data_IF_278962358238
#
_entry.id   IF_278962358238
#
_cell.length_a   1.000
_cell.length_b   1.000
_cell.length_c   1.000
_cell.angle_alpha   90.00
_cell.angle_beta   90.00
_cell.angle_gamma   90.00
#
_symmetry.space_group_name_H-M   'P 1'
#
loop_
_entity.id
_entity.type
_entity.pdbx_description
1 polymer ?
#
# COMPACT_ATOMS: atom_id res chain seq x y z
N UNK A 1 5.81 17.30 6.79
CA UNK A 1 5.46 15.81 6.83
C UNK A 1 4.09 15.72 5.69
N UNK A 2 4.26 14.92 5.02
CA UNK A 2 2.80 14.73 4.21
C UNK A 2 2.28 13.44 5.36
N UNK A 3 1.13 13.97 5.79
CA UNK A 3 0.43 13.15 6.91
C UNK A 3 -0.17 11.52 5.59
N UNK A 4 0.47 10.34 6.53
CA UNK A 4 -0.03 8.92 5.61
C UNK A 4 -0.97 8.52 6.42
N UNK A 5 -2.33 8.70 6.22
CA UNK A 5 -3.65 7.97 6.54
C UNK A 5 -3.48 6.67 5.92
N UNK A 6 -4.14 5.88 6.93
CA UNK A 6 -4.43 4.75 6.63
C UNK A 6 -5.86 4.67 5.21
N UNK A 7 -5.86 3.95 4.50
CA UNK A 7 -6.65 4.00 3.19
C UNK A 7 -6.85 2.66 2.44
N UNK A 8 -7.88 2.19 2.06
CA UNK A 8 -7.93 1.33 1.19
C UNK A 8 -7.83 1.00 -0.35
N UNK A 9 -7.47 -0.07 -0.45
CA UNK A 9 -6.89 0.01 -2.10
C UNK A 9 -8.42 0.92 -2.82
N UNK A 10 -9.55 0.37 -2.92
CA UNK A 10 -10.47 1.39 -3.49
C UNK A 10 -10.24 2.82 -3.32
N UNK A 11 -9.79 3.46 -2.17
CA UNK A 11 -9.63 4.70 -2.25
C UNK A 11 -8.23 5.05 -2.41
N UNK A 12 -7.67 4.34 -2.53
CA UNK A 12 -6.00 5.08 -2.97
C UNK A 12 -6.37 4.58 -4.40
N UNK A 13 -7.18 4.07 -5.31
CA UNK A 13 -7.44 4.06 -6.52
C UNK A 13 -8.93 5.08 -6.96
N UNK A 14 -9.23 5.52 -6.25
CA UNK A 14 -9.77 6.53 -6.22
C UNK A 14 -9.50 8.06 -6.66
N UNK A 15 -7.95 8.04 -5.35
CA UNK A 15 -7.35 9.19 -5.38
C UNK A 15 -6.32 9.05 -7.00
N UNK A 16 -5.65 8.53 -7.16
CA UNK A 16 -4.98 8.56 -8.28
C UNK A 16 -5.71 8.75 -9.32
N UNK A 17 -7.11 8.11 -9.95
CA UNK A 17 -8.23 8.21 -10.63
C UNK A 17 -8.33 9.65 -11.05
N UNK A 18 -8.00 10.39 -9.48
CA UNK A 18 -8.12 12.23 -9.93
C UNK A 18 -7.33 12.74 -11.02
N UNK A 19 -6.41 12.10 -11.17
CA UNK A 19 -5.79 12.89 -12.17
C UNK A 19 -5.60 13.21 -14.01
N UNK A 20 -5.28 13.71 -14.16
CA UNK A 20 -5.49 14.34 -16.07
C UNK A 20 -5.71 13.05 -16.55
N UNK A 21 -6.72 12.64 -17.39
CA UNK A 21 -6.81 11.81 -18.42
C UNK A 21 -5.26 11.99 -19.07
N UNK A 22 -4.66 10.74 -19.94
CA UNK A 22 -3.63 10.43 -20.39
C UNK A 22 -2.43 10.93 -19.41
N UNK A 23 -2.48 10.76 -18.20
CA UNK A 23 -1.58 10.87 -17.61
C UNK A 23 -0.39 9.85 -17.24
N UNK A 24 0.55 9.50 -17.03
CA UNK A 24 1.13 8.14 -17.31
C UNK A 24 2.19 8.24 -15.98
N UNK A 25 2.05 7.19 -15.49
CA UNK A 25 2.49 6.69 -13.92
C UNK A 25 2.88 5.70 -13.75
N UNK A 26 3.77 5.19 -12.61
CA UNK A 26 4.38 3.87 -12.23
C UNK A 26 3.94 3.58 -11.05
N UNK A 27 3.76 2.47 -10.86
CA UNK A 27 2.92 1.55 -9.48
C UNK A 27 4.27 1.14 -8.67
N UNK A 28 4.31 1.87 -7.78
CA UNK A 28 5.88 1.37 -7.18
C UNK A 28 5.87 0.87 -5.39
N UNK A 29 6.50 -0.55 -5.17
CA UNK A 29 6.63 -1.05 -4.45
C UNK A 29 7.62 -1.02 -3.45
N UNK A 30 7.83 0.25 -2.41
CA UNK A 30 8.40 0.31 -1.57
C UNK A 30 9.14 -0.77 -0.45
N UNK A 31 10.27 -1.84 -1.02
CA UNK A 31 10.62 -3.18 -0.42
C UNK A 31 11.48 -2.94 0.99
N UNK A 32 12.60 -1.66 0.31
CA UNK A 32 13.57 -1.27 1.59
C UNK A 32 13.51 0.43 1.23
N UNK A 33 13.68 0.89 2.27
CA UNK A 33 13.58 2.18 2.94
C UNK A 33 14.66 2.87 4.15
N UNK A 34 15.61 3.04 3.38
CA UNK A 34 17.12 3.75 4.23
C UNK A 34 17.57 2.83 4.69
N UNK A 35 17.92 1.20 4.35
CA UNK A 35 18.37 0.38 4.89
C UNK A 35 19.68 0.14 4.87
N UNK A 36 20.77 0.23 5.48
CA UNK A 36 21.98 -0.40 5.13
C UNK A 36 22.27 -1.36 4.71
N UNK A 37 23.26 -1.81 3.78
CA UNK A 37 23.10 -3.59 2.90
C UNK A 37 23.30 -3.30 1.19
N UNK A 38 23.19 -4.82 1.07
CA UNK A 38 23.51 -4.84 -0.20
C UNK A 38 22.04 -5.14 -1.20
N UNK A 39 21.22 -5.26 0.18
CA UNK A 39 19.51 -5.99 -0.56
C UNK A 39 19.63 -7.21 -1.57
N UNK A 40 20.89 -7.54 -1.06
CA UNK A 40 20.50 -8.85 -2.09
C UNK A 40 19.08 -10.03 -2.18
N UNK A 41 19.08 -10.29 -1.00
CA UNK A 41 17.75 -10.83 -0.74
C UNK A 41 16.42 -10.63 -1.24
N UNK A 42 16.48 -9.09 -1.18
CA UNK A 42 15.16 -7.98 -1.76
C UNK A 42 15.19 -8.40 -3.19
N UNK A 43 16.55 -7.69 -3.99
CA UNK A 43 16.82 -7.96 -5.51
C UNK A 43 16.76 -9.33 -6.24
N UNK A 44 16.84 -10.42 -5.57
CA UNK A 44 16.44 -11.78 -5.89
C UNK A 44 15.07 -12.03 -5.52
N UNK A 45 14.08 -11.43 -4.13
CA UNK A 45 13.10 -11.96 -4.47
C UNK A 45 11.82 -11.29 -5.54
N UNK A 46 12.52 -10.19 -6.17
CA UNK A 46 12.15 -9.79 -6.82
C UNK A 46 12.36 -10.16 -8.61
N UNK A 47 13.46 -10.82 -8.46
CA UNK A 47 13.75 -11.82 -9.78
C UNK A 47 12.81 -12.86 -10.20
N UNK A 48 12.78 -13.45 -8.79
CA UNK A 48 11.76 -14.43 -8.68
C UNK A 48 10.61 -14.33 -8.95
N UNK A 49 10.19 -12.94 -8.53
CA UNK A 49 8.70 -12.59 -8.63
C UNK A 49 8.41 -12.06 -10.20
N UNK A 50 9.33 -12.50 -10.76
CA UNK A 50 9.52 -11.88 -12.53
C UNK A 50 9.40 -10.58 -13.06
N UNK A 51 9.73 -9.49 -11.98
CA UNK A 51 9.37 -8.22 -12.37
C UNK A 51 11.19 -7.89 -12.50
N UNK A 52 10.50 -7.14 -13.72
CA UNK A 52 11.61 -6.78 -15.04
C UNK A 52 12.42 -5.88 -14.42
N UNK A 53 12.10 -4.42 -13.55
CA UNK A 53 12.84 -3.38 -12.81
C UNK A 53 12.46 -2.76 -11.66
N UNK A 54 13.61 -2.29 -11.20
CA UNK A 54 13.59 -1.22 -9.96
C UNK A 54 14.21 -0.38 -9.79
N UNK A 55 13.36 0.56 -9.12
CA UNK A 55 14.29 2.19 -8.52
C UNK A 55 15.13 1.81 -7.82
N UNK A 56 16.53 1.95 -7.63
CA UNK A 56 17.30 1.88 -6.44
C UNK A 56 17.87 3.91 -6.09
N UNK A 57 17.56 4.03 -4.98
CA UNK A 57 17.99 5.50 -4.65
C UNK A 57 17.62 6.87 -5.75
N UNK A 58 16.33 6.47 -6.59
CA UNK A 58 15.70 7.29 -7.43
C UNK A 58 16.25 7.14 -9.01
N UNK A 59 17.25 6.22 -9.17
CA UNK A 59 17.80 5.47 -10.23
C UNK A 59 17.11 4.47 -11.31
N UNK A 60 16.77 4.18 -12.51
CA UNK A 60 16.24 2.71 -12.50
C UNK A 60 17.23 1.67 -13.03
N UNK A 61 16.69 0.84 -12.62
CA UNK A 61 18.04 -0.69 -12.85
C UNK A 61 16.96 -1.45 -13.67
N UNK A 62 17.64 -2.84 -14.65
CA UNK A 62 16.95 -3.74 -15.03
C UNK A 62 17.58 -5.16 -14.28
N UNK A 63 16.24 -5.52 -13.79
CA UNK A 63 16.41 -6.85 -12.97
C UNK A 63 17.10 -7.60 -13.36
N UNK A 64 17.54 -7.90 -14.78
CA UNK A 64 18.43 -8.72 -15.69
C UNK A 64 19.63 -8.71 -15.19
N UNK A 65 20.06 -7.57 -14.96
CA UNK A 65 21.66 -6.97 -14.72
C UNK A 65 22.33 -7.23 -13.69
N UNK A 66 23.58 -7.49 -13.50
CA UNK A 66 24.25 -7.43 -12.10
C UNK A 66 24.36 -6.16 -11.01
N UNK A 67 23.60 -5.86 -10.32
CA UNK A 67 23.03 -4.72 -9.70
C UNK A 67 23.88 -4.71 -8.42
N UNK A 68 24.90 -4.58 -8.24
CA UNK A 68 25.70 -4.16 -6.76
C UNK A 68 25.46 -3.14 -6.29
N UNK A 69 25.21 -3.19 -4.58
CA UNK A 69 24.76 -2.28 -3.52
C UNK A 69 26.12 -2.14 -2.70
N UNK A 70 26.16 -0.68 -2.18
CA UNK A 70 27.81 -0.52 -1.27
C UNK A 70 26.62 -1.36 -0.04
N UNK A 71 27.54 -2.08 1.12
CA UNK A 71 26.81 -2.78 2.19
C UNK A 71 27.07 -1.80 3.54
N UNK A 72 27.96 -0.36 3.04
CA UNK A 72 28.00 0.63 4.13
C UNK A 72 26.81 1.66 3.94
N UNK A 73 26.15 2.03 3.00
CA UNK A 73 25.65 3.05 2.57
C UNK A 73 24.45 2.57 2.82
N UNK A 74 23.23 3.14 2.84
CA UNK A 74 22.07 3.48 3.02
C UNK A 74 21.44 3.93 1.69
N UNK A 75 20.25 2.53 1.16
CA UNK A 75 19.63 2.54 -0.21
C UNK A 75 18.27 2.37 0.26
N UNK A 76 17.45 2.58 -0.60
CA UNK A 76 15.90 2.47 -1.14
C UNK A 76 15.92 1.98 -1.93
N UNK A 77 14.87 1.26 -2.21
CA UNK A 77 14.73 -0.34 -3.22
C UNK A 77 13.39 -0.11 -3.60
N UNK A 78 12.90 0.06 -4.65
CA UNK A 78 11.13 0.22 -4.88
C UNK A 78 11.29 -0.46 -6.10
N UNK A 79 10.99 -1.55 -6.26
CA UNK A 79 10.08 -2.59 -7.39
C UNK A 79 9.42 -2.04 -8.21
N UNK A 80 9.38 -1.95 -9.74
CA UNK A 80 8.49 -1.55 -10.75
C UNK A 80 7.48 -2.10 -10.78
N UNK A 81 6.09 -2.18 -10.35
CA UNK A 81 5.28 -3.36 -10.15
C UNK A 81 4.37 -3.55 -11.82
N UNK A 82 3.92 -1.89 -11.78
CA UNK A 82 3.35 -2.19 -13.26
C UNK A 82 3.81 -0.31 -13.80
N UNK A 83 3.36 -0.37 -14.94
CA UNK A 83 3.04 0.81 -15.92
C UNK A 83 2.58 1.10 -16.39
N UNK A 84 1.52 2.14 -16.09
CA UNK A 84 -0.13 2.37 -16.73
C UNK A 84 -0.22 4.17 -17.22
N UNK A 85 -1.58 3.97 -17.43
CA UNK A 85 -1.73 5.75 -18.04
C UNK A 85 -3.15 5.82 -17.56
N UNK A 86 -3.65 7.21 -17.60
CA UNK A 86 -4.92 7.08 -17.22
C UNK A 86 -6.09 7.11 -18.37
N UNK A 87 -7.05 6.25 -18.31
CA UNK A 87 -8.08 5.78 -19.09
C UNK A 87 -9.22 5.08 -18.41
N UNK A 88 -10.63 5.00 -18.97
CA UNK A 88 -11.81 4.58 -18.41
C UNK A 88 -11.15 3.09 -17.98
N UNK A 89 -10.49 2.48 -18.99
CA UNK A 89 -10.46 0.66 -18.23
C UNK A 89 -9.43 0.28 -17.49
N UNK A 90 -8.79 1.44 -16.77
CA UNK A 90 -7.67 1.27 -15.77
C UNK A 90 -7.65 1.23 -14.68
N UNK A 91 -8.34 1.42 -14.21
CA UNK A 91 -9.20 1.46 -12.93
C UNK A 91 -8.62 -0.32 -12.48
N UNK A 92 -9.14 -1.41 -12.82
CA UNK A 92 -9.19 -2.68 -12.67
C UNK A 92 -7.80 -3.11 -12.28
N UNK A 93 -7.08 -3.09 -13.43
CA UNK A 93 -5.30 -3.13 -13.60
C UNK A 93 -4.95 -2.73 -12.35
N UNK A 94 -5.04 -1.07 -11.98
CA UNK A 94 -4.58 -0.42 -11.14
C UNK A 94 -4.88 -0.94 -9.47
N UNK A 95 -6.32 -1.86 -9.55
CA UNK A 95 -6.59 -2.27 -7.96
C UNK A 95 -5.56 -3.46 -7.86
N UNK A 96 -5.36 -4.07 -9.07
CA UNK A 96 -4.94 -5.08 -8.92
C UNK A 96 -2.88 -4.90 -8.55
N UNK A 97 -2.50 -4.08 -9.21
CA UNK A 97 -1.35 -3.47 -9.46
C UNK A 97 -1.07 -2.74 -7.66
N UNK A 98 -2.05 -2.09 -7.38
CA UNK A 98 -1.82 -1.61 -5.66
C UNK A 98 -1.50 -2.59 -4.58
N UNK A 99 -2.74 -3.78 -4.78
CA UNK A 99 -2.72 -4.95 -3.50
C UNK A 99 -1.40 -5.55 -3.91
N UNK A 100 -0.90 -5.81 -5.51
CA UNK A 100 0.31 -6.30 -5.56
C UNK A 100 1.49 -5.93 -4.73
N UNK A 101 1.76 -4.13 -4.37
CA UNK A 101 2.40 -3.40 -4.29
C UNK A 101 2.29 -3.09 -2.70
N UNK A 102 1.33 -3.21 -2.38
CA UNK A 102 1.00 -3.20 -0.78
C UNK A 102 1.64 -5.01 -0.22
N UNK A 103 0.82 -6.06 -0.54
CA UNK A 103 1.41 -7.02 -0.51
C UNK A 103 2.87 -7.49 -0.35
N UNK A 104 3.44 -6.62 -1.43
CA UNK A 104 5.22 -6.86 -1.03
C UNK A 104 5.80 -5.97 -0.09
N UNK A 105 4.86 -5.10 0.00
CA UNK A 105 6.01 -3.97 1.13
C UNK A 105 4.84 -4.25 2.20
N UNK A 106 4.05 -4.93 2.66
CA UNK A 106 3.20 -4.77 3.62
C UNK A 106 2.47 -3.94 4.18
N UNK A 107 2.25 -3.01 3.08
CA UNK A 107 0.93 -2.30 3.11
C UNK A 107 1.41 -0.36 2.76
N UNK A 108 2.61 -0.76 2.13
CA UNK A 108 2.86 1.01 1.77
C UNK A 108 3.10 0.47 -0.20
N UNK A 109 2.60 1.88 -0.58
CA UNK A 109 2.77 1.76 -2.33
C UNK A 109 3.11 3.43 -2.79
N UNK A 110 3.62 3.46 -3.47
CA UNK A 110 4.12 5.04 -4.69
C UNK A 110 3.70 4.78 -5.84
N UNK A 111 3.00 5.49 -5.95
CA UNK A 111 2.88 6.35 -7.53
C UNK A 111 3.28 7.33 -7.97
N UNK A 112 4.31 6.85 -9.19
CA UNK A 112 5.22 7.91 -9.39
C UNK A 112 4.45 8.44 -10.61
N UNK A 113 4.34 9.59 -10.96
CA UNK A 113 3.44 10.66 -11.82
C UNK A 113 4.76 10.95 -12.86
N UNK A 114 4.59 10.59 -13.59
CA UNK A 114 5.76 10.82 -14.91
C UNK A 114 5.48 12.68 -14.84
N UNK A 115 6.58 13.35 -14.44
CA UNK A 115 6.49 14.81 -14.74
C UNK A 115 5.55 15.75 -13.88
N UNK A 116 5.01 14.85 -12.28
CA UNK A 116 4.17 15.29 -11.71
C UNK A 116 4.83 15.09 -10.16
N UNK A 117 4.34 15.13 -9.36
CA UNK A 117 4.55 15.01 -7.54
C UNK A 117 4.33 13.19 -7.52
N UNK A 118 5.20 12.54 -6.93
CA UNK A 118 4.79 10.94 -6.36
C UNK A 118 4.10 11.39 -5.41
N UNK A 119 3.00 10.64 -5.34
CA UNK A 119 1.83 9.86 -4.25
C UNK A 119 1.62 9.07 -3.71
N UNK A 120 2.62 8.75 -2.12
CA UNK A 120 2.70 7.80 -1.49
C UNK A 120 1.40 7.71 -0.56
N UNK A 121 1.15 6.13 -0.61
CA UNK A 121 -0.21 6.03 0.47
C UNK A 121 0.20 4.75 1.24
N UNK A 122 -0.91 4.10 1.87
CA UNK A 122 -0.25 3.09 3.02
C UNK A 122 -1.83 2.90 3.96
N UNK A 123 -1.92 1.37 3.73
CA UNK A 123 -2.90 0.63 4.34
C UNK A 123 -2.68 0.52 6.19
N UNK A 124 -1.43 0.64 6.34
CA UNK A 124 -1.42 0.61 7.49
C UNK A 124 -0.91 1.57 8.40
N UNK A 125 -1.51 1.90 9.73
CA UNK A 125 -1.65 3.39 10.52
C UNK A 125 -0.13 3.26 11.06
N UNK A 126 1.22 3.46 10.33
CA UNK A 126 2.09 3.38 10.70
C UNK A 126 2.79 5.04 10.12
N UNK A 127 3.32 5.98 10.90
CA UNK A 127 3.58 7.24 10.57
C UNK A 127 4.76 7.03 10.08
N UNK A 128 5.56 7.74 9.26
CA UNK A 128 6.75 7.15 8.37
C UNK A 128 7.79 7.90 8.93
N UNK A 129 7.20 8.76 10.27
CA UNK A 129 8.71 9.01 11.49
C UNK A 129 8.99 8.26 12.06
N UNK A 130 8.29 7.23 12.33
CA UNK A 130 8.47 5.96 14.03
C UNK A 130 8.12 4.74 13.33
N UNK A 131 9.63 3.94 13.06
CA UNK A 131 8.88 2.49 12.79
C UNK A 131 8.96 1.77 14.12
N UNK A 132 7.52 1.72 14.62
CA UNK A 132 7.08 1.24 15.34
C UNK A 132 5.60 0.67 14.52
N UNK A 133 6.44 -0.94 13.84
CA UNK A 133 5.18 -2.03 13.62
C UNK A 133 4.75 -2.29 15.03
N UNK A 134 3.28 -1.98 14.66
CA UNK A 134 3.07 -2.79 15.78
C UNK A 134 2.31 -4.04 15.22
N UNK A 135 3.39 -5.11 15.12
CA UNK A 135 2.90 -6.15 14.74
C UNK A 135 3.24 -7.16 16.31
N UNK A 136 1.81 -6.86 17.23
CA UNK A 136 1.21 -8.25 17.54
C UNK A 136 -0.39 -7.44 18.19
N UNK A 137 -0.94 -9.03 17.49
CA UNK A 137 -2.30 -9.22 18.07
C UNK A 137 -2.28 -10.58 17.76
N UNK A 138 -1.39 -11.82 18.30
CA UNK A 138 -1.57 -12.87 18.86
C UNK A 138 -1.43 -13.13 20.23
N UNK A 139 -2.46 -13.39 20.74
CA UNK A 139 -3.10 -14.55 20.92
C UNK A 139 -4.26 -14.66 21.96
N UNK A 140 -4.48 -15.71 22.14
CA UNK A 140 -6.07 -15.68 22.57
C UNK A 140 -6.41 -16.18 24.03
N UNK A 141 -6.95 -15.33 24.57
CA UNK A 141 -7.87 -15.66 26.02
C UNK A 141 -9.04 -15.41 26.26
N UNK A 142 -9.75 -16.15 27.10
CA UNK A 142 -10.90 -16.29 27.84
C UNK A 142 -11.84 -15.15 27.93
N UNK A 143 -13.43 -15.34 27.58
CA UNK A 143 -13.90 -14.80 28.10
C UNK A 143 -14.19 -15.07 29.86
N UNK A 144 -14.86 -14.46 30.53
CA UNK A 144 -15.63 -14.89 31.27
C UNK A 144 -17.34 -14.13 31.42
N UNK A 145 -18.06 -14.98 31.25
CA UNK A 145 -19.49 -14.91 31.48
C UNK A 145 -20.53 -14.27 33.07
N UNK A 146 -20.83 -13.70 32.77
CA UNK A 146 -21.66 -13.01 33.97
C UNK A 146 -22.21 -12.00 33.88
N UNK A 147 -23.45 -10.94 33.11
CA UNK A 147 -24.51 -11.42 33.53
C UNK A 147 -25.28 -9.92 34.01
N UNK A 148 -26.96 -9.64 33.71
CA UNK A 148 -27.62 -8.48 34.03
C UNK A 148 -26.71 -7.48 33.69
N UNK A 149 -28.03 -6.16 33.20
CA UNK A 149 -29.57 -6.50 32.99
C UNK A 149 -29.98 -5.62 31.71
N UNK A 150 -30.53 -6.05 30.41
CA UNK A 150 -31.93 -4.83 29.85
C UNK A 150 -32.44 -4.24 31.14
N UNK A 151 -32.90 -3.63 30.56
CA UNK A 151 -34.08 -3.01 29.39
C UNK A 151 -34.10 -1.58 29.06
N UNK A 152 -34.44 -0.95 28.00
CA UNK A 152 -35.76 -1.26 27.40
C UNK A 152 -35.89 -1.51 25.87
N UNK A 153 -36.08 -2.18 24.72
CA UNK A 153 -36.72 -1.94 23.54
C UNK A 153 -37.88 -2.63 23.45
N UNK A 154 -39.26 -1.38 23.63
CA UNK A 154 -40.32 -1.29 22.79
C UNK A 154 -40.40 -0.47 21.47
N UNK A 155 -40.70 -1.32 20.66
CA UNK A 155 -41.65 -1.94 19.60
C UNK A 155 -42.23 -0.91 19.21
N UNK A 156 -41.88 -1.18 17.69
CA UNK A 156 -42.70 -1.83 16.91
C UNK A 156 -44.02 -1.02 16.04
N UNK A 157 -44.24 -0.71 15.25
CA UNK A 157 -45.15 -0.74 14.23
C UNK A 157 -46.30 -1.26 14.26
N UNK A 158 -47.32 -0.24 13.59
CA UNK A 158 -48.28 -0.61 12.94
C UNK A 158 -50.01 0.52 12.92
N UNK A 159 -50.46 0.61 12.20
CA UNK A 159 -51.81 1.07 11.54
C UNK A 159 -52.79 1.93 11.87
N UNK A 160 -53.46 2.26 11.33
CA UNK A 160 -54.60 2.86 11.32
C UNK A 160 -55.29 4.70 11.59
N UNK A 161 -55.73 5.32 10.59
CA UNK A 161 -56.37 5.57 9.53
C UNK A 161 -57.46 6.81 10.57
N UNK A 162 -57.81 7.98 9.70
CA UNK A 162 -58.79 8.55 9.87
C UNK A 162 -59.34 9.50 11.22
N UNK A 163 -60.27 10.96 10.65
CA UNK A 163 -60.56 11.52 11.40
C UNK A 163 -60.74 13.26 11.44
#
# INVERSE_FOLDING_TARGET
>A
GRVISQQTVDEMVDEVLKLPERTRFQVLAPVVRGRKGTQAKELDAARRGGYARVRIDGNMYDLDEEIKLEKNIKHTVEIVVDRLSINDTVRGRLADSIETAVALTGGLVIIDVIGGEPMEFSQNYACPEHGVSIDELSGPHSAPRSKIRQPACLRLSDKFSGG
#
